data_IF_125360424117
#
_entry.id   IF_125360424117
#
_cell.length_a   1.000
_cell.length_b   1.000
_cell.length_c   1.000
_cell.angle_alpha   90.00
_cell.angle_beta   90.00
_cell.angle_gamma   90.00
#
_symmetry.space_group_name_H-M   'P 1'
#
loop_
_entity.id
_entity.type
_entity.pdbx_description
1 polymer ?
#
# COMPACT_ATOMS: atom_id res chain seq x y z
N UNK A 1 -0.56 20.37 -1.65
CA UNK A 1 -0.87 19.10 -1.53
C UNK A 1 -1.39 18.49 -3.04
N UNK A 2 -0.65 17.79 -3.22
CA UNK A 2 -1.01 16.60 -4.74
C UNK A 2 -0.80 15.68 -4.80
N UNK A 3 -1.28 14.82 -5.60
CA UNK A 3 -1.97 13.22 -5.57
C UNK A 3 -0.32 13.07 -5.40
N UNK A 4 0.57 13.10 -5.83
CA UNK A 4 2.27 12.29 -5.89
C UNK A 4 2.52 12.46 -4.52
N UNK A 5 2.15 13.60 -3.76
CA UNK A 5 2.85 13.61 -2.68
C UNK A 5 1.53 12.41 -1.70
N UNK A 6 0.38 12.54 -2.37
CA UNK A 6 -0.41 11.74 -1.48
C UNK A 6 -0.33 9.88 -1.89
N UNK A 7 0.38 9.77 -2.65
CA UNK A 7 0.52 8.28 -3.14
C UNK A 7 2.00 8.29 -2.66
N UNK A 8 3.18 9.02 -2.50
CA UNK A 8 3.92 9.00 -1.56
C UNK A 8 3.77 8.10 0.08
N UNK A 9 2.76 9.49 0.47
CA UNK A 9 2.58 9.31 2.04
C UNK A 9 1.74 7.77 2.16
N UNK A 10 0.76 7.75 1.63
CA UNK A 10 0.03 5.65 1.66
C UNK A 10 1.19 4.72 1.16
N UNK A 11 1.69 5.06 0.72
CA UNK A 11 2.73 3.89 0.26
C UNK A 11 3.74 3.76 1.58
N UNK A 12 4.24 4.88 2.13
CA UNK A 12 4.49 5.00 3.93
C UNK A 12 3.98 4.32 4.68
N UNK A 13 2.66 4.93 4.87
CA UNK A 13 1.72 4.36 5.20
C UNK A 13 1.45 2.88 5.59
N UNK A 14 1.48 2.72 4.79
CA UNK A 14 1.06 0.82 4.07
C UNK A 14 2.14 0.13 4.79
N UNK A 15 3.29 0.66 4.80
CA UNK A 15 4.49 -0.49 5.05
C UNK A 15 5.16 -0.14 6.65
N UNK A 16 5.12 0.92 6.90
CA UNK A 16 4.96 1.65 8.70
C UNK A 16 3.79 0.82 9.32
N UNK A 17 2.87 0.45 8.81
CA UNK A 17 1.38 0.16 9.74
C UNK A 17 1.72 -1.18 9.84
N UNK A 18 2.30 -1.89 8.56
CA UNK A 18 2.25 -3.68 8.92
C UNK A 18 3.91 -3.69 9.52
N UNK A 19 4.62 -2.76 10.29
CA UNK A 19 6.16 -3.23 10.58
C UNK A 19 5.31 -3.18 11.99
N UNK A 20 6.59 -4.13 12.44
CA UNK A 20 6.61 -4.60 14.21
C UNK A 20 7.25 -3.60 14.58
N UNK A 21 7.08 -3.75 16.22
CA UNK A 21 7.58 -2.75 17.17
C UNK A 21 9.35 -2.48 16.47
N UNK A 22 9.89 -2.78 16.27
CA UNK A 22 11.03 -3.14 15.76
C UNK A 22 11.58 -2.82 14.02
N UNK A 23 10.23 -2.26 13.40
CA UNK A 23 10.08 -1.30 12.19
C UNK A 23 10.25 -2.40 11.20
N UNK A 24 10.06 -4.12 11.32
CA UNK A 24 10.59 -4.86 10.21
C UNK A 24 8.95 -5.31 9.82
N UNK A 25 9.04 -5.50 8.42
CA UNK A 25 7.65 -5.77 8.04
C UNK A 25 7.87 -7.00 6.68
N UNK A 26 6.88 -7.78 6.35
CA UNK A 26 7.10 -8.96 5.56
C UNK A 26 6.43 -8.45 3.78
N UNK A 27 7.02 -9.07 3.27
CA UNK A 27 6.75 -8.93 1.80
C UNK A 27 5.30 -9.76 1.38
N UNK A 28 4.25 -8.91 1.39
CA UNK A 28 3.09 -9.61 0.78
C UNK A 28 2.99 -10.78 -0.48
N UNK A 29 3.84 -10.26 -0.84
CA UNK A 29 4.07 -11.77 -2.44
C UNK A 29 4.92 -13.20 -1.84
N UNK A 30 6.21 -12.40 -1.67
CA UNK A 30 7.59 -13.62 -1.34
C UNK A 30 7.49 -13.90 -0.01
N UNK A 31 7.09 -12.85 1.14
CA UNK A 31 7.63 -13.41 2.22
C UNK A 31 8.42 -13.00 2.97
N UNK A 32 9.94 -12.18 2.57
CA UNK A 32 11.11 -11.88 2.57
C UNK A 32 10.82 -10.85 3.58
N UNK A 33 11.53 -10.82 4.42
CA UNK A 33 11.38 -9.70 6.16
C UNK A 33 12.36 -8.67 5.88
N UNK A 34 11.64 -7.61 5.99
CA UNK A 34 13.14 -6.38 5.89
C UNK A 34 12.42 -5.01 6.46
N UNK A 35 13.50 -4.54 6.58
CA UNK A 35 12.96 -3.04 7.63
C UNK A 35 12.31 -1.85 6.56
N UNK A 36 11.10 -1.14 7.21
CA UNK A 36 10.17 -1.10 6.38
C UNK A 36 11.15 0.50 5.43
N UNK A 37 11.44 0.72 5.89
CA UNK A 37 12.83 1.99 5.42
C UNK A 37 14.04 1.15 4.29
N UNK A 38 13.96 0.07 4.21
CA UNK A 38 15.15 -0.46 3.43
C UNK A 38 14.78 -2.02 2.23
N UNK A 39 14.39 -1.51 1.50
CA UNK A 39 14.15 -2.64 0.11
C UNK A 39 12.74 -2.87 0.38
N UNK A 40 12.28 -1.97 0.82
CA UNK A 40 10.42 -2.14 0.82
C UNK A 40 9.69 -1.05 0.38
N UNK A 41 8.69 -1.43 -0.50
CA UNK A 41 7.90 -0.42 -1.07
C UNK A 41 6.04 -0.39 -0.86
N UNK A 42 5.74 0.70 -0.89
CA UNK A 42 4.25 0.49 -1.02
C UNK A 42 3.86 -0.02 -2.28
N UNK A 43 3.82 -1.38 -2.44
CA UNK A 43 2.58 -2.07 -3.44
C UNK A 43 1.53 -2.13 -3.71
N UNK A 44 1.32 -1.23 -5.03
CA UNK A 44 -0.18 -1.41 -4.95
C UNK A 44 -0.86 -2.90 -5.57
N UNK A 45 -1.91 -3.39 -5.17
CA UNK A 45 -2.59 -4.52 -5.61
C UNK A 45 -2.96 -4.20 -6.65
N UNK A 46 -4.34 -3.21 -7.10
CA UNK A 46 -4.49 -2.98 -8.26
C UNK A 46 -3.80 -1.54 -8.90
N UNK A 47 -3.04 -1.55 -9.97
CA UNK A 47 -2.10 -0.95 -10.21
C UNK A 47 -2.52 0.88 -10.48
N UNK A 48 -1.85 1.35 -9.75
CA UNK A 48 -2.02 2.89 -9.37
C UNK A 48 -2.15 4.00 -10.91
N UNK A 49 -1.95 3.51 -11.66
CA UNK A 49 -2.71 4.24 -13.28
C UNK A 49 -3.77 3.40 -13.58
N UNK A 50 -4.62 2.21 -13.18
CA UNK A 50 -5.17 2.51 -13.49
C UNK A 50 -6.98 2.40 -12.43
N UNK A 51 -6.28 3.20 -12.00
CA UNK A 51 -7.94 3.41 -11.03
C UNK A 51 -7.17 4.53 -10.12
N UNK A 52 -7.81 6.28 -10.58
CA UNK A 52 -7.85 7.10 -9.49
C UNK A 52 -8.30 6.52 -7.83
N UNK A 53 -9.48 5.95 -7.90
CA UNK A 53 -9.70 5.51 -6.51
C UNK A 53 -8.83 4.61 -5.72
N UNK A 54 -9.02 3.40 -6.61
CA UNK A 54 -7.80 2.36 -5.44
C UNK A 54 -6.52 2.65 -5.15
N UNK A 55 -5.83 3.91 -6.48
CA UNK A 55 -4.23 4.51 -6.58
C UNK A 55 -4.10 4.91 -4.62
N UNK A 56 -5.09 5.00 -4.06
CA UNK A 56 -5.34 6.08 -2.18
C UNK A 56 -6.37 5.44 -1.88
N UNK A 57 -6.30 4.02 -1.57
CA UNK A 57 -7.06 3.50 -0.69
C UNK A 57 -6.25 2.65 -0.02
N UNK A 58 -6.58 2.64 0.94
CA UNK A 58 -5.96 1.79 2.29
C UNK A 58 -5.33 0.42 1.85
N UNK A 59 -6.61 0.06 1.19
CA UNK A 59 -6.69 -1.72 1.29
C UNK A 59 -6.33 -2.19 -0.16
N UNK A 60 -5.64 -1.01 -1.00
CA UNK A 60 -5.07 -1.68 -2.17
C UNK A 60 -3.67 -1.22 -2.23
N UNK A 61 -3.06 -0.64 -0.55
CA UNK A 61 -1.62 -0.58 -0.79
C UNK A 61 -1.10 -1.37 0.33
N UNK A 62 -0.03 -2.40 0.26
CA UNK A 62 0.57 -3.48 1.14
C UNK A 62 2.22 -3.27 0.68
N UNK A 63 3.09 -4.02 2.06
CA UNK A 63 4.19 -4.17 1.60
C UNK A 63 4.77 -5.16 0.59
N UNK A 64 5.58 -4.72 -0.08
CA UNK A 64 6.40 -5.28 -1.28
C UNK A 64 7.84 -4.94 -1.46
N UNK A 65 8.56 -5.91 -1.17
CA UNK A 65 10.11 -5.73 -1.74
C UNK A 65 10.34 -5.17 -2.73
N UNK A 66 11.48 -4.54 -3.16
CA UNK A 66 11.77 -4.10 -4.56
C UNK A 66 11.70 -5.21 -5.80
N UNK A 67 12.06 -6.10 -5.79
CA UNK A 67 11.95 -7.41 -6.81
C UNK A 67 10.39 -7.37 -6.78
N UNK A 68 9.38 -7.82 -6.11
CA UNK A 68 8.42 -8.21 -6.36
C UNK A 68 7.55 -7.42 -6.70
N UNK A 69 7.56 -5.81 -6.42
CA UNK A 69 7.29 -4.52 -6.80
C UNK A 69 6.74 -4.17 -7.85
N UNK A 70 8.52 -4.07 -8.31
CA UNK A 70 9.02 -3.56 -9.47
C UNK A 70 8.97 -4.94 -10.89
N UNK A 71 9.71 -6.10 -10.61
CA UNK A 71 9.23 -7.10 -11.45
C UNK A 71 8.86 -7.87 -11.40
N UNK A 72 8.75 -8.93 -10.05
CA UNK A 72 7.96 -9.62 -10.23
C UNK A 72 5.93 -9.18 -10.19
N UNK A 73 5.73 -8.15 -10.25
CA UNK A 73 4.14 -7.93 -10.68
C UNK A 73 4.07 -7.71 -12.00
N UNK A 74 4.78 -7.26 -12.81
CA UNK A 74 5.56 -7.21 -14.02
C UNK A 74 4.72 -9.26 -14.76
N UNK A 75 5.82 -9.88 -14.55
CA UNK A 75 5.85 -11.42 -14.63
C UNK A 75 4.42 -12.18 -14.18
N UNK A 76 3.89 -11.08 -13.02
CA UNK A 76 2.71 -12.32 -12.62
C UNK A 76 2.62 -13.01 -11.44
N UNK A 77 3.94 -13.27 -11.22
CA UNK A 77 4.33 -14.11 -10.29
C UNK A 77 4.00 -13.59 -8.62
N UNK A 78 4.63 -11.91 -8.71
CA UNK A 78 3.97 -11.63 -7.44
C UNK A 78 2.74 -11.13 -7.30
N UNK A 79 2.06 -11.12 -8.13
CA UNK A 79 0.87 -10.92 -8.92
C UNK A 79 -0.26 -11.49 -7.82
N UNK A 80 0.14 -13.12 -8.34
CA UNK A 80 -0.38 -14.22 -8.27
C UNK A 80 -0.47 -14.13 -6.32
N UNK A 81 0.62 -14.26 -6.12
CA UNK A 81 0.72 -14.41 -4.40
C UNK A 81 0.29 -13.24 -3.73
N UNK A 82 0.16 -12.07 -4.57
CA UNK A 82 -0.34 -10.87 -4.05
C UNK A 82 -2.08 -10.98 -3.85
N UNK A 83 -2.66 -11.58 -4.48
CA UNK A 83 -3.90 -12.05 -4.84
C UNK A 83 -4.44 -12.88 -3.68
N UNK A 84 -3.48 -14.19 -3.39
CA UNK A 84 -3.76 -14.50 -2.13
C UNK A 84 -3.31 -14.31 -0.78
N UNK A 85 -2.58 -13.53 -0.52
CA UNK A 85 -2.63 -12.67 0.50
C UNK A 85 -3.82 -11.68 1.10
N UNK A 86 -4.15 -11.10 -0.35
CA UNK A 86 -5.66 -10.63 -0.41
C UNK A 86 -6.78 -11.44 0.07
N UNK A 87 -7.14 -12.16 -0.52
CA UNK A 87 -7.78 -12.81 -0.02
C UNK A 87 -8.26 -13.40 1.13
N UNK A 88 -6.43 -13.75 1.84
CA UNK A 88 -6.68 -13.99 3.02
C UNK A 88 -7.00 -13.29 3.86
N UNK A 89 -6.42 -11.85 3.93
CA UNK A 89 -6.54 -11.09 4.60
C UNK A 89 -7.86 -10.33 4.75
N UNK A 90 -8.73 -10.08 3.45
CA UNK A 90 -9.93 -9.15 3.28
C UNK A 90 -11.10 -9.92 3.01
N UNK A 91 -10.77 -11.38 2.73
CA UNK A 91 -11.76 -12.05 2.11
C UNK A 91 -11.86 -11.84 0.38
N UNK A 92 -12.55 -13.05 -0.53
CA UNK A 92 -11.90 -13.39 -1.39
C UNK A 92 -13.57 -12.23 -1.97
N UNK A 93 -14.38 -12.24 -1.72
CA UNK A 93 -15.82 -11.47 -1.94
C UNK A 93 -15.04 -10.07 -1.95
N UNK A 94 -14.66 -9.13 -1.23
CA UNK A 94 -14.12 -8.14 -1.65
C UNK A 94 -12.75 -8.10 -2.41
N UNK A 95 -12.30 -8.89 -2.47
CA UNK A 95 -11.05 -9.22 -3.61
C UNK A 95 -12.01 -8.99 -4.79
N UNK A 96 -12.53 -10.13 -5.14
CA UNK A 96 -13.32 -10.22 -6.52
C UNK A 96 -14.16 -8.64 -6.77
N UNK A 97 -14.76 -8.16 -5.93
CA UNK A 97 -15.61 -6.73 -6.20
C UNK A 97 -14.27 -5.88 -6.07
N UNK A 98 -13.08 -5.58 -5.93
CA UNK A 98 -12.14 -4.85 -6.18
C UNK A 98 -11.76 -5.07 -7.84
N UNK A 99 -11.51 -6.12 -8.33
CA UNK A 99 -11.13 -6.53 -9.49
C UNK A 99 -12.32 -5.95 -10.36
N UNK A 100 -13.48 -6.36 -10.12
CA UNK A 100 -14.85 -5.97 -11.35
C UNK A 100 -15.00 -4.30 -10.61
N UNK A 101 -14.24 -3.87 -10.09
CA UNK A 101 -14.23 -2.19 -9.63
C UNK A 101 -12.69 -1.60 -10.05
N UNK A 102 -12.31 -2.65 -10.62
CA UNK A 102 -10.73 -1.54 -11.01
C UNK A 102 -10.24 -0.60 -11.95
N UNK A 103 -11.05 -0.34 -12.54
CA UNK A 103 -11.30 1.16 -13.36
C UNK A 103 -12.61 1.76 -12.95
N UNK A 104 -12.27 2.46 -11.69
CA UNK A 104 -13.33 3.34 -11.13
C UNK A 104 -12.14 4.64 -11.09
N UNK A 105 -12.87 5.37 -12.03
CA UNK A 105 -11.81 6.98 -12.01
C UNK A 105 -12.66 7.92 -10.76
N UNK A 106 -12.08 8.77 -10.27
CA UNK A 106 -12.43 9.44 -9.50
C UNK A 106 -11.98 10.51 -9.50
N UNK A 107 -12.97 11.91 -9.69
CA UNK A 107 -11.84 13.36 -8.89
C UNK A 107 -11.75 13.83 -8.29
N UNK A 108 -10.72 14.15 -7.42
CA UNK A 108 -10.10 14.28 -6.64
C UNK A 108 -9.83 15.95 -6.47
N UNK A 109 -9.90 16.94 -5.27
CA UNK A 109 -9.33 18.25 -5.39
C UNK A 109 -8.22 17.96 -4.44
N UNK A 110 -8.01 19.30 -4.26
CA UNK A 110 -6.80 19.93 -3.39
C UNK A 110 -7.05 19.65 -1.89
N UNK A 111 -8.87 20.04 -1.78
CA UNK A 111 -9.00 19.81 -0.76
C UNK A 111 -9.01 18.21 0.14
N UNK A 112 -9.12 17.13 -1.16
CA UNK A 112 -9.46 15.74 -0.83
C UNK A 112 -7.95 15.43 -0.16
N UNK A 113 -6.69 15.91 -1.14
CA UNK A 113 -5.79 15.33 -0.76
C UNK A 113 -5.09 16.16 0.39
N UNK A 114 -5.40 16.82 0.59
CA UNK A 114 -5.26 18.06 2.14
C UNK A 114 -5.67 16.91 3.17
N UNK A 115 -6.84 16.19 3.42
CA UNK A 115 -7.65 15.99 4.02
C UNK A 115 -6.85 14.21 4.47
N UNK A 116 -6.93 13.46 3.22
CA UNK A 116 -5.96 12.46 3.36
C UNK A 116 -4.61 12.79 3.95
N UNK A 117 -3.62 13.24 3.37
CA UNK A 117 -2.32 13.65 3.78
C UNK A 117 -2.39 13.81 5.54
N UNK A 118 -3.57 15.08 5.79
CA UNK A 118 -3.09 15.15 7.21
C UNK A 118 -3.74 13.87 8.35
N UNK A 119 -4.86 12.85 7.90
CA UNK A 119 -4.98 11.98 8.57
C UNK A 119 -4.16 10.79 8.64
N UNK A 120 -3.50 10.76 7.57
CA UNK A 120 -2.13 9.77 7.19
C UNK A 120 -1.07 10.23 8.00
N UNK A 121 -0.87 11.37 7.77
CA UNK A 121 0.15 11.93 8.72
C UNK A 121 0.48 11.71 10.41
N UNK A 122 -0.98 11.59 10.82
CA UNK A 122 -0.74 11.35 12.04
C UNK A 122 -1.13 9.66 12.23
N UNK A 123 -1.23 9.10 11.22
CA UNK A 123 -1.33 7.64 11.80
C UNK A 123 0.27 7.14 11.55
N UNK A 124 1.08 7.74 10.69
CA UNK A 124 2.40 7.66 10.65
C UNK A 124 3.20 8.13 11.70
N UNK A 125 2.53 9.62 12.18
CA UNK A 125 3.12 9.79 13.68
C UNK A 125 3.37 8.62 14.81
N UNK A 126 2.26 8.16 14.77
CA UNK A 126 1.67 7.54 15.63
C UNK A 126 2.26 5.99 15.62
N UNK A 127 3.10 5.72 14.55
CA UNK A 127 3.76 4.38 13.93
C UNK A 127 5.21 4.50 14.76
N UNK A 128 5.94 5.75 13.93
CA UNK A 128 7.04 6.29 14.48
C UNK A 128 6.95 6.12 15.86
N UNK A 129 6.12 6.59 16.55
CA UNK A 129 6.10 6.82 18.39
C UNK A 129 6.26 5.50 18.91
N UNK A 130 5.45 4.43 17.89
CA UNK A 130 5.71 2.77 18.60
C UNK A 130 6.84 2.52 18.62
N UNK A 131 7.33 2.31 16.87
CA UNK A 131 8.57 1.57 16.75
C UNK A 131 9.74 2.67 17.39
N UNK A 132 9.69 3.56 18.24
CA UNK A 132 10.78 4.56 18.58
C UNK A 132 11.34 5.37 17.84
N UNK A 133 10.74 5.76 16.79
CA UNK A 133 11.43 6.97 15.75
C UNK A 133 10.29 8.32 16.20
N UNK A 134 11.00 9.45 16.15
CA UNK A 134 10.82 10.41 16.42
C UNK A 134 10.85 11.34 15.25
#
# INVERSE_FOLDING_TARGET
MNRKQCLETIQLLARITAADDNGYVQCVSCGVIKHYRDGMQGGHYIPKGSSSYWALEIENVHPQCVGCNIFGMKSGAAAQEYTLWMEDMYGREFVQEMLEKRRNPVKLYKKDYEQMYKEWSELIKYHQNRIGEC
#
